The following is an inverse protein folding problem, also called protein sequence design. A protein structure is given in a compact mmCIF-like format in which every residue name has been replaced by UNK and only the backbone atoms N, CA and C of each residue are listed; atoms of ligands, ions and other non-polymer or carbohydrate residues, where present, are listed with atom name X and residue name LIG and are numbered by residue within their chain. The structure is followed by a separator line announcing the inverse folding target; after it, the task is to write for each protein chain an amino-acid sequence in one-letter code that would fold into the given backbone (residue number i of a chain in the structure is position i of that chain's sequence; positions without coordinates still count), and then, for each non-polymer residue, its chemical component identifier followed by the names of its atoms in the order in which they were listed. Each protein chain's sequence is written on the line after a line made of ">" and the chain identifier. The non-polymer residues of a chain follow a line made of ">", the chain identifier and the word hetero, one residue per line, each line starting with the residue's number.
data_IF_094956718115
#
_entry.id   IF_094956718115
#
_cell.length_a   1.000
_cell.length_b   1.000
_cell.length_c   1.000
_cell.angle_alpha   90.00
_cell.angle_beta   90.00
_cell.angle_gamma   90.00
#
_symmetry.space_group_name_H-M   'P 1'
#
loop_
_entity.id
_entity.type
_entity.pdbx_description
1 polymer ?
#
# COMPACT_ATOMS: atom_id res chain seq x y z
N UNK A 1 5.61 -28.06 -19.16
CA UNK A 1 4.16 -28.30 -18.55
C UNK A 1 4.40 -29.21 -17.14
N UNK A 2 4.43 -28.52 -15.81
CA UNK A 2 4.10 -27.36 -15.15
C UNK A 2 4.69 -27.07 -14.43
N UNK A 3 5.28 -25.20 -14.27
CA UNK A 3 6.09 -25.15 -13.15
C UNK A 3 4.95 -25.06 -11.89
N UNK A 4 4.92 -25.67 -10.99
CA UNK A 4 3.25 -25.64 -10.14
C UNK A 4 4.27 -25.79 -8.89
N UNK A 5 5.33 -25.92 -7.91
CA UNK A 5 5.73 -26.64 -6.75
C UNK A 5 6.50 -25.07 -5.91
N UNK A 6 6.56 -24.01 -6.78
CA UNK A 6 7.59 -23.23 -6.45
C UNK A 6 6.47 -21.70 -5.34
N UNK A 7 5.29 -21.69 -6.25
CA UNK A 7 4.35 -20.78 -5.92
C UNK A 7 3.72 -21.01 -4.59
N UNK A 8 3.61 -22.30 -4.19
CA UNK A 8 2.57 -22.54 -3.34
C UNK A 8 3.20 -22.32 -1.81
N UNK A 9 4.81 -22.12 -2.00
CA UNK A 9 5.22 -21.64 -0.40
C UNK A 9 5.16 -20.77 -0.11
N UNK A 10 5.19 -19.44 -1.09
CA UNK A 10 5.37 -17.66 -0.54
C UNK A 10 3.99 -17.57 0.20
N UNK A 11 2.78 -18.17 -0.47
CA UNK A 11 1.68 -18.10 -0.19
C UNK A 11 1.26 -18.29 1.03
N UNK A 12 1.88 -20.22 1.23
CA UNK A 12 1.83 -20.41 2.84
C UNK A 12 2.11 -19.81 3.97
N UNK A 13 3.68 -19.21 3.91
CA UNK A 13 4.51 -18.30 4.20
C UNK A 13 3.61 -17.04 4.71
N UNK A 14 3.25 -16.23 4.25
CA UNK A 14 2.66 -15.01 4.56
C UNK A 14 1.60 -14.95 4.96
N UNK A 15 0.54 -16.39 4.97
CA UNK A 15 -0.56 -16.30 5.45
C UNK A 15 -0.04 -16.93 6.41
N UNK A 16 0.89 -17.68 6.99
CA UNK A 16 1.42 -18.41 8.27
C UNK A 16 1.67 -16.56 9.06
N UNK A 17 2.38 -15.69 8.57
CA UNK A 17 2.61 -14.61 9.02
C UNK A 17 1.33 -13.83 9.38
N UNK A 18 0.62 -13.76 8.42
CA UNK A 18 -0.89 -12.88 8.65
C UNK A 18 -1.90 -13.80 10.07
N UNK A 19 -1.31 -14.65 9.84
CA UNK A 19 -2.82 -15.82 10.68
C UNK A 19 -1.69 -15.32 12.24
N UNK A 20 -0.64 -15.47 12.66
CA UNK A 20 0.29 -15.40 14.04
C UNK A 20 0.04 -13.91 13.83
N UNK A 21 0.50 -12.76 13.53
CA UNK A 21 -0.03 -11.19 13.93
C UNK A 21 -1.47 -11.37 14.36
N UNK A 22 -2.27 -11.44 13.62
CA UNK A 22 -3.71 -11.29 13.74
C UNK A 22 -3.87 -12.21 15.37
N UNK A 23 -3.62 -12.88 15.68
CA UNK A 23 -4.40 -13.87 16.60
C UNK A 23 -3.09 -13.58 18.07
N UNK A 24 -2.25 -12.22 17.93
CA UNK A 24 -1.56 -11.21 18.56
C UNK A 24 -0.25 -11.85 18.61
N UNK A 25 0.08 -13.10 18.00
CA UNK A 25 1.17 -13.96 18.20
C UNK A 25 2.63 -13.13 17.46
N UNK A 26 3.21 -11.56 17.76
CA UNK A 26 3.86 -10.97 16.68
C UNK A 26 5.25 -11.56 16.74
N UNK A 27 5.63 -12.09 17.76
CA UNK A 27 7.22 -12.75 17.78
C UNK A 27 7.44 -14.37 17.10
N UNK A 28 5.80 -14.87 17.27
CA UNK A 28 6.07 -15.96 16.12
C UNK A 28 5.85 -15.43 14.56
N UNK A 29 4.87 -14.81 14.14
CA UNK A 29 5.52 -14.05 12.71
C UNK A 29 6.71 -13.72 12.79
N UNK A 30 7.65 -12.90 13.35
CA UNK A 30 8.49 -12.58 13.42
C UNK A 30 10.04 -13.72 13.46
N UNK A 31 9.65 -14.51 13.87
CA UNK A 31 10.68 -15.40 13.94
C UNK A 31 10.61 -16.73 12.93
N UNK A 32 9.05 -16.86 12.42
CA UNK A 32 8.76 -17.49 10.58
C UNK A 32 9.44 -16.32 9.73
N UNK A 33 9.03 -14.99 9.89
CA UNK A 33 9.70 -14.24 9.17
C UNK A 33 11.70 -14.25 8.42
N UNK A 34 11.81 -14.49 10.17
CA UNK A 34 13.71 -14.44 9.90
C UNK A 34 14.14 -15.73 9.41
N UNK A 35 13.07 -17.09 9.34
CA UNK A 35 13.63 -18.27 9.17
C UNK A 35 13.68 -18.63 7.06
N UNK A 36 12.63 -18.07 6.61
CA UNK A 36 12.12 -18.51 5.15
C UNK A 36 13.13 -17.21 4.35
N UNK A 37 13.22 -17.84 3.31
CA UNK A 37 13.33 -16.93 2.09
C UNK A 37 12.19 -15.91 1.75
N UNK A 38 12.66 -14.91 1.51
CA UNK A 38 11.89 -13.67 1.36
C UNK A 38 12.10 -13.05 0.16
N UNK A 39 11.85 -13.95 -1.06
CA UNK A 39 12.10 -13.36 -2.71
C UNK A 39 11.12 -12.59 -2.96
N UNK A 40 9.20 -12.80 -2.34
CA UNK A 40 8.29 -12.60 -2.53
C UNK A 40 7.85 -11.83 -1.68
N UNK A 41 7.17 -10.48 -2.51
CA UNK A 41 6.67 -8.92 -1.69
C UNK A 41 5.80 -9.59 -0.89
N UNK A 42 4.61 -10.60 -0.77
CA UNK A 42 3.85 -10.20 -0.17
C UNK A 42 4.16 -11.19 1.29
N UNK A 43 5.30 -11.64 1.55
CA UNK A 43 5.90 -11.76 2.79
C UNK A 43 6.34 -10.78 3.38
N UNK A 44 7.25 -9.50 3.02
CA UNK A 44 7.06 -8.72 3.36
C UNK A 44 6.30 -8.14 3.81
N UNK A 45 5.16 -7.59 3.08
CA UNK A 45 4.04 -7.40 3.31
C UNK A 45 3.25 -7.61 4.16
N UNK A 46 3.16 -8.97 4.33
CA UNK A 46 2.35 -9.67 5.77
C UNK A 46 3.32 -9.34 7.15
N UNK A 47 4.22 -8.89 7.18
CA UNK A 47 4.93 -8.57 7.94
C UNK A 47 4.81 -7.24 8.51
N UNK A 48 5.35 -6.28 7.37
CA UNK A 48 4.76 -4.87 7.70
C UNK A 48 3.64 -5.08 8.22
N UNK A 49 2.13 -4.96 8.14
CA UNK A 49 1.38 -5.11 8.11
C UNK A 49 1.15 -5.77 9.55
N UNK A 50 1.64 -7.09 9.84
CA UNK A 50 1.95 -7.52 11.00
C UNK A 50 2.03 -6.51 11.86
N UNK A 51 3.18 -6.08 11.71
CA UNK A 51 3.88 -4.90 12.77
C UNK A 51 2.96 -3.56 13.24
N UNK A 52 2.79 -3.31 11.64
CA UNK A 52 1.29 -2.12 11.83
C UNK A 52 0.29 -2.51 12.91
N UNK A 53 -0.33 -3.72 12.86
CA UNK A 53 -1.77 -3.74 13.12
C UNK A 53 -1.12 -3.82 15.29
N UNK A 54 0.13 -4.23 15.45
CA UNK A 54 0.45 -4.50 16.80
C UNK A 54 0.96 -3.02 17.19
N UNK A 55 0.97 -1.79 16.36
CA UNK A 55 1.77 -0.53 16.72
C UNK A 55 3.00 -0.17 17.04
N UNK A 56 3.75 -1.32 16.01
CA UNK A 56 5.35 -1.66 15.92
C UNK A 56 5.86 -1.19 14.53
N UNK A 57 5.32 0.84 14.44
CA UNK A 57 5.79 1.30 13.13
C UNK A 57 7.40 1.66 13.24
N UNK A 58 8.15 1.75 14.27
CA UNK A 58 9.78 1.64 13.69
C UNK A 58 9.92 0.10 13.39
N UNK A 59 9.32 -0.99 13.41
CA UNK A 59 9.69 -2.43 13.49
C UNK A 59 9.36 -2.47 12.04
N UNK A 60 8.47 -1.98 11.47
CA UNK A 60 7.33 -2.58 10.34
C UNK A 60 8.04 -0.90 9.38
N UNK A 61 8.79 -0.03 9.68
CA UNK A 61 9.75 1.14 9.04
C UNK A 61 11.08 0.23 9.04
N UNK A 62 11.90 -0.54 9.71
CA UNK A 62 12.51 -1.41 9.46
C UNK A 62 12.43 -2.52 8.64
N UNK A 63 11.95 -3.08 8.48
CA UNK A 63 11.55 -4.05 7.54
C UNK A 63 11.47 -3.91 6.36
N UNK A 64 10.64 -2.29 5.63
CA UNK A 64 11.13 -1.87 4.52
C UNK A 64 11.92 -1.48 4.19
N UNK A 65 13.09 -1.24 5.02
CA UNK A 65 14.52 -0.54 4.77
C UNK A 65 15.25 -1.69 4.29
N UNK A 66 14.84 -2.94 5.24
CA UNK A 66 15.57 -4.36 4.65
C UNK A 66 15.27 -4.90 3.40
N UNK A 67 13.74 -4.67 3.35
CA UNK A 67 13.36 -4.87 1.93
C UNK A 67 13.64 -3.74 0.57
N UNK A 68 14.01 -2.91 0.91
CA UNK A 68 14.74 -2.21 -0.33
C UNK A 68 16.06 -2.71 -0.15
N UNK A 69 16.93 -3.20 0.87
CA UNK A 69 18.39 -3.17 1.03
C UNK A 69 18.31 -5.15 0.29
N UNK A 70 17.56 -6.06 0.17
CA UNK A 70 16.98 -6.79 -0.53
C UNK A 70 16.80 -7.29 -1.93
N UNK A 71 16.92 -5.67 -2.51
CA UNK A 71 16.38 -5.05 -3.75
C UNK A 71 14.92 -5.71 -4.35
N UNK A 72 13.94 -6.13 -3.20
CA UNK A 72 12.88 -6.37 -3.34
C UNK A 72 11.73 -5.36 -3.91
N UNK A 73 10.99 -5.04 -4.78
CA UNK A 73 10.52 -3.72 -5.11
C UNK A 73 9.15 -3.85 -4.18
N UNK A 74 8.83 -2.37 -3.42
CA UNK A 74 7.86 -2.33 -2.92
C UNK A 74 6.86 -2.17 -3.54
N UNK A 75 5.22 -2.39 -3.04
CA UNK A 75 4.03 -2.63 -4.13
C UNK A 75 3.18 -1.67 -3.19
N UNK A 76 1.79 -1.22 -3.77
CA UNK A 76 0.87 -0.32 -3.15
C UNK A 76 0.42 -1.08 -1.95
N UNK A 77 0.27 -2.52 -1.44
CA UNK A 77 0.52 -2.51 -0.01
C UNK A 77 0.80 -2.74 1.14
N UNK A 78 2.56 -2.80 0.49
CA UNK A 78 3.55 -2.39 1.11
C UNK A 78 3.81 -0.99 1.71
N UNK A 79 2.99 -0.26 0.73
CA UNK A 79 3.04 1.58 1.37
C UNK A 79 2.08 1.38 2.18
N UNK A 80 0.66 0.98 2.04
CA UNK A 80 -0.73 1.07 2.98
C UNK A 80 -0.29 0.39 4.09
N UNK A 81 0.59 -0.64 3.79
CA UNK A 81 1.33 -1.04 5.57
C UNK A 81 1.90 -0.04 6.63
N UNK A 82 2.93 0.85 5.28
CA UNK A 82 3.65 1.38 6.42
C UNK A 82 2.59 2.92 6.83
N UNK A 83 1.90 3.23 5.68
CA UNK A 83 1.16 4.51 6.00
C UNK A 83 0.00 4.30 7.26
N UNK A 84 -0.59 2.87 7.62
CA UNK A 84 -1.03 2.39 8.66
C UNK A 84 -0.73 2.42 9.58
N UNK A 85 1.32 1.60 9.99
CA UNK A 85 1.82 1.72 10.99
C UNK A 85 1.97 3.08 11.11
N UNK A 86 2.30 4.02 10.62
CA UNK A 86 2.75 5.67 10.80
C UNK A 86 1.25 6.48 11.37
N UNK A 87 0.55 6.13 10.89
CA UNK A 87 -0.84 6.65 11.35
C UNK A 87 -1.65 6.27 12.62
N UNK A 88 -1.02 4.79 13.24
CA UNK A 88 -1.39 4.25 14.20
C UNK A 88 -0.63 4.82 15.53
N UNK A 89 0.64 5.18 14.85
CA UNK A 89 2.00 5.73 15.78
C UNK A 89 1.89 6.98 15.62
N UNK A 90 1.13 7.77 15.29
CA UNK A 90 1.24 9.37 15.16
C UNK A 90 3.18 9.63 14.39
N UNK A 91 3.52 8.74 13.46
CA UNK A 91 4.75 9.00 12.89
C UNK A 91 4.65 10.18 11.82
N UNK A 92 3.84 11.27 12.22
CA UNK A 92 3.19 12.32 10.87
C UNK A 92 5.02 12.39 9.94
N UNK A 93 5.76 12.62 10.53
CA UNK A 93 7.04 13.11 9.32
C UNK A 93 7.54 11.76 8.74
N UNK A 94 7.55 10.53 9.23
CA UNK A 94 7.31 9.19 8.24
C UNK A 94 6.55 8.96 7.39
N UNK A 95 5.16 9.32 8.23
CA UNK A 95 3.95 8.97 7.06
C UNK A 95 4.24 10.01 5.59
N UNK A 96 4.20 11.30 5.66
CA UNK A 96 4.49 11.97 4.93
C UNK A 96 5.84 11.61 3.83
N UNK A 97 6.75 11.13 4.60
CA UNK A 97 8.03 11.19 3.62
C UNK A 97 7.57 9.82 2.63
N UNK A 98 6.93 8.71 3.35
CA UNK A 98 6.89 7.27 2.56
C UNK A 98 5.49 7.73 1.52
N UNK A 99 4.39 8.51 1.98
CA UNK A 99 3.28 9.24 1.22
C UNK A 99 3.73 9.51 0.16
N UNK A 100 5.01 10.18 -0.53
CA UNK A 100 5.51 10.84 -1.37
C UNK A 100 6.74 9.93 -2.12
N UNK A 101 7.17 9.34 -1.45
CA UNK A 101 8.40 8.12 -1.73
C UNK A 101 7.56 7.11 -2.71
N UNK A 102 6.16 6.56 -2.23
CA UNK A 102 5.44 5.94 -3.44
C UNK A 102 5.34 6.54 -4.72
N UNK A 103 5.12 7.86 -4.84
CA UNK A 103 5.30 8.42 -6.39
C UNK A 103 5.99 8.79 -6.87
N UNK A 104 7.17 9.41 -6.55
CA UNK A 104 8.42 10.07 -6.70
C UNK A 104 9.14 8.89 -6.86
N UNK A 105 9.57 8.37 -5.97
CA UNK A 105 10.59 7.14 -6.73
C UNK A 105 10.05 5.51 -7.13
N UNK A 106 8.98 5.49 -6.72
CA UNK A 106 8.27 4.09 -6.73
C UNK A 106 7.02 3.94 -7.95
N UNK A 107 6.88 4.87 -8.37
CA UNK A 107 6.09 5.51 -8.99
C UNK A 107 4.67 4.41 -9.13
N UNK A 108 4.20 4.47 -7.99
CA UNK A 108 2.86 4.23 -7.58
C UNK A 108 1.94 5.18 -7.28
N UNK A 109 0.90 5.05 -7.61
CA UNK A 109 -0.24 6.08 -7.70
C UNK A 109 -0.94 5.70 -6.39
N UNK A 110 -1.24 6.67 -5.22
CA UNK A 110 -1.91 6.56 -3.92
C UNK A 110 -3.39 6.11 -4.36
N UNK A 111 -3.74 5.18 -4.41
CA UNK A 111 -5.09 4.71 -4.11
C UNK A 111 -5.90 4.94 -2.58
N UNK A 112 -7.57 4.82 -2.64
CA UNK A 112 -8.41 5.65 -1.48
C UNK A 112 -8.20 4.69 -0.49
N UNK A 113 -7.47 3.57 -0.61
CA UNK A 113 -6.56 3.53 1.47
C UNK A 113 -5.21 3.77 1.84
N UNK A 114 -4.62 4.55 0.65
CA UNK A 114 -3.38 5.12 1.04
C UNK A 114 -3.71 6.57 1.93
N UNK A 115 -4.53 7.03 0.81
CA UNK A 115 -5.04 8.56 1.09
C UNK A 115 -6.13 8.65 2.71
N UNK A 116 -7.25 7.29 2.70
CA UNK A 116 -7.22 6.95 4.19
C UNK A 116 -6.42 6.97 5.22
N UNK A 117 -5.66 6.69 4.84
CA UNK A 117 -4.42 6.07 5.86
C UNK A 117 -3.57 7.48 6.13
N UNK A 118 -3.46 7.98 5.44
CA UNK A 118 -2.77 9.46 5.33
C UNK A 118 -3.71 10.73 5.98
N UNK A 119 -4.62 10.75 5.77
CA UNK A 119 -5.68 11.59 6.36
C UNK A 119 -6.05 11.37 7.52
N UNK A 120 -6.34 10.21 8.02
CA UNK A 120 -6.58 9.40 9.21
C UNK A 120 -4.75 9.67 9.86
N UNK A 121 -3.98 9.72 9.88
CA UNK A 121 -2.31 9.99 10.46
C UNK A 121 -2.63 11.18 10.57
N UNK A 122 -2.76 12.49 9.89
CA UNK A 122 -3.03 14.13 9.82
C UNK A 122 -4.16 14.52 10.86
N UNK A 123 -5.02 13.68 10.75
CA UNK A 123 -6.52 13.97 11.41
C UNK A 123 -6.13 13.48 13.16
N UNK A 124 -5.55 12.93 13.07
CA UNK A 124 -4.89 12.33 14.55
C UNK A 124 -4.15 12.97 14.91
N UNK A 125 -3.12 13.64 14.48
CA UNK A 125 -2.12 14.60 14.69
C UNK A 125 -2.72 16.31 14.59
N UNK A 126 -3.74 16.23 14.67
CA UNK A 126 -4.62 17.50 14.91
C UNK A 126 -4.39 18.79 13.41
N UNK A 127 -3.92 17.90 12.49
CA UNK A 127 -3.52 18.67 11.03
C UNK A 127 -4.56 18.61 10.18
N UNK A 128 -5.30 19.41 10.89
CA UNK A 128 -7.10 19.60 10.05
C UNK A 128 -7.34 19.86 8.38
N UNK A 129 -6.57 21.18 8.44
CA UNK A 129 -6.59 21.83 7.46
C UNK A 129 -5.39 20.81 5.76
N UNK A 130 -4.81 20.20 6.42
CA UNK A 130 -3.93 19.72 5.63
C UNK A 130 -4.98 18.41 5.20
N UNK A 131 -5.65 17.83 6.77
CA UNK A 131 -6.41 16.54 5.88
C UNK A 131 -7.59 16.70 5.28
N UNK A 132 -8.05 18.20 5.05
CA UNK A 132 -8.93 18.65 4.32
C UNK A 132 -8.12 18.97 2.69
N UNK A 133 -7.41 19.01 2.76
CA UNK A 133 -6.69 19.73 1.39
C UNK A 133 -6.33 18.39 0.65
N UNK A 134 -6.05 17.25 1.50
CA UNK A 134 -5.54 15.82 0.54
C UNK A 134 -6.94 15.14 0.65
N UNK A 135 -8.39 15.64 0.97
CA UNK A 135 -9.67 14.95 0.61
C UNK A 135 -10.04 15.85 -0.62
N UNK A 136 -9.67 17.07 -0.25
CA UNK A 136 -9.99 17.72 -1.98
C UNK A 136 -9.33 17.70 -3.17
N UNK A 137 -7.99 17.56 -2.82
CA UNK A 137 -7.44 16.90 -4.15
C UNK A 137 -7.89 15.65 -4.20
N UNK A 138 -8.35 14.60 -3.64
CA UNK A 138 -9.20 13.67 -4.22
C UNK A 138 -10.48 13.39 -5.31
N UNK A 139 -11.65 14.23 -4.50
CA UNK A 139 -12.05 14.94 -5.22
C UNK A 139 -12.15 15.56 -6.26
N UNK A 140 -11.30 16.19 -6.66
CA UNK A 140 -10.53 16.88 -7.70
C UNK A 140 -10.44 15.82 -9.34
N UNK A 141 -9.35 14.86 -8.37
CA UNK A 141 -8.96 13.80 -9.59
C UNK A 141 -10.15 13.02 -10.18
N UNK A 142 -10.54 12.65 -9.21
CA UNK A 142 -11.87 11.67 -9.72
C UNK A 142 -13.17 12.25 -10.14
N UNK A 143 -13.12 13.73 -10.18
CA UNK A 143 -14.00 14.43 -11.22
C UNK A 143 -13.28 14.27 -12.29
N UNK A 144 -11.75 14.90 -12.42
CA UNK A 144 -11.42 15.11 -13.71
C UNK A 144 -11.35 13.72 -14.49
N UNK A 145 -10.94 12.78 -13.84
CA UNK A 145 -10.96 11.25 -14.62
C UNK A 145 -12.50 11.14 -15.21
N UNK A 146 -13.39 11.14 -14.14
CA UNK A 146 -14.93 10.60 -14.24
C UNK A 146 -15.24 11.55 -15.99
N UNK A 147 -14.75 13.00 -16.24
CA UNK A 147 -15.10 13.74 -17.49
C UNK A 147 -14.06 13.03 -18.38
N UNK A 148 -13.11 13.15 -18.41
CA UNK A 148 -12.20 12.00 -19.24
C UNK A 148 -12.92 11.02 -19.56
N UNK A 149 -13.42 9.66 -19.04
CA UNK A 149 -14.07 9.07 -19.75
C UNK A 149 -15.77 9.31 -20.07
N UNK A 150 -16.30 10.40 -19.46
CA UNK A 150 -16.92 10.58 -20.33
C UNK A 150 -17.36 11.47 -21.36
N UNK A 151 -15.94 12.20 -22.01
CA UNK A 151 -15.49 12.82 -23.34
C UNK A 151 -15.29 11.82 -24.12
N UNK A 152 -14.27 10.69 -23.73
CA UNK A 152 -13.86 9.15 -24.64
C UNK A 152 -15.20 8.16 -24.91
N UNK A 153 -16.08 8.49 -23.77
CA UNK A 153 -16.91 7.78 -24.43
C UNK A 153 -18.09 8.51 -25.33
N UNK A 154 -18.22 9.96 -25.22
CA UNK A 154 -18.92 10.27 -26.58
C UNK A 154 -18.18 10.21 -28.20
N UNK A 155 -17.06 10.85 -27.42
CA UNK A 155 -16.45 10.52 -29.02
C UNK A 155 -16.61 8.72 -29.49
N UNK A 156 -16.22 7.36 -28.94
CA UNK A 156 -16.63 6.18 -29.38
C UNK A 156 -17.94 6.11 -30.05
N UNK A 157 -19.00 6.55 -29.04
CA UNK A 157 -20.24 6.88 -29.82
C UNK A 157 -20.39 7.76 -30.74
N UNK A 158 -20.39 8.89 -30.59
CA UNK A 158 -20.23 9.77 -31.84
C UNK A 158 -19.54 9.09 -33.55
N UNK A 159 -18.57 8.04 -33.34
CA UNK A 159 -17.93 7.82 -34.25
C UNK A 159 -18.53 6.85 -34.58
N UNK A 160 -19.44 5.75 -34.27
CA UNK A 160 -20.71 4.80 -34.62
C UNK A 160 -21.44 4.83 -35.37
N UNK A 161 -21.84 6.35 -35.99
CA UNK A 161 -22.88 6.76 -36.93
C UNK A 161 -21.96 6.99 -38.32
N UNK A 162 -20.98 6.56 -39.10
CA UNK A 162 -20.50 7.25 -40.08
C UNK A 162 -19.63 6.20 -40.47
N UNK A 163 -20.24 5.25 -41.41
CA UNK A 163 -19.72 3.88 -42.10
C UNK A 163 -20.62 3.05 -42.57
N UNK A 164 -21.22 2.45 -43.71
CA UNK A 164 -20.97 2.89 -45.14
C UNK A 164 -22.32 3.30 -45.74
N UNK A 165 -22.23 3.16 -47.19
CA UNK A 165 -22.39 4.40 -47.76
C UNK A 165 -23.55 5.01 -48.11
#
# INVERSE_FOLDING_TARGET
>A
MIDMRIEVNYILVAAMIDMYSKCGGIEAAKSIFERVQRDDVSIWNSMINGLAIHGLARDAIAVFSKMDFEDITPDAITFLGILSACSHSGLVKEGRHYFNLMKSRCSIEPQHEHYGSFVDLLGRAGLLEEAYEERGNRVMVMVEEAWADISLLQYILGNKGRSLP
#
